data_IF_102722425346
#
_entry.id   IF_102722425346
#
_cell.length_a   1.000
_cell.length_b   1.000
_cell.length_c   1.000
_cell.angle_alpha   90.00
_cell.angle_beta   90.00
_cell.angle_gamma   90.00
#
_symmetry.space_group_name_H-M   'P 1'
#
loop_
_entity.id
_entity.type
_entity.pdbx_description
1 polymer ?
#
# COMPACT_ATOMS: atom_id res chain seq x y z
N UNK A 1 -9.60 29.97 8.61
CA UNK A 1 -11.22 29.44 7.98
C UNK A 1 -10.56 28.20 7.16
N UNK A 2 -11.45 27.22 7.40
CA UNK A 2 -11.40 26.24 7.29
C UNK A 2 -11.46 25.50 5.94
N UNK A 3 -10.66 25.39 5.01
CA UNK A 3 -10.28 24.95 4.03
C UNK A 3 -10.79 23.76 3.58
N UNK A 4 -12.04 23.09 2.77
CA UNK A 4 -12.19 22.15 2.72
C UNK A 4 -11.39 21.25 1.55
N UNK A 5 -11.18 20.29 2.26
CA UNK A 5 -10.17 19.34 1.19
C UNK A 5 -10.98 19.10 -0.39
N UNK A 6 -10.12 19.38 -1.60
CA UNK A 6 -11.22 19.54 -3.20
C UNK A 6 -10.63 18.24 -3.44
N UNK A 7 -11.92 17.47 -3.83
CA UNK A 7 -11.56 15.82 -4.30
C UNK A 7 -12.10 15.44 -5.57
N UNK A 8 -10.80 15.11 -6.35
CA UNK A 8 -11.54 14.47 -7.18
C UNK A 8 -12.11 12.85 -7.43
N UNK A 9 -12.82 12.50 -8.64
CA UNK A 9 -12.95 11.69 -8.83
C UNK A 9 -12.95 10.90 -9.46
N UNK A 10 -12.30 9.33 -10.05
CA UNK A 10 -11.70 9.06 -11.14
C UNK A 10 -11.56 7.74 -11.47
N UNK A 11 -12.74 7.18 -11.98
CA UNK A 11 -13.31 5.86 -12.07
C UNK A 11 -14.02 5.46 -13.47
N UNK A 12 -13.77 4.27 -14.15
CA UNK A 12 -14.88 4.37 -15.42
C UNK A 12 -16.08 4.01 -15.11
N UNK A 13 -16.48 3.09 -13.70
CA UNK A 13 -17.52 2.27 -13.34
C UNK A 13 -18.18 3.31 -12.47
N UNK A 14 -19.70 4.16 -13.48
CA UNK A 14 -20.54 5.38 -12.84
C UNK A 14 -21.08 4.98 -11.61
N UNK A 15 -21.39 3.75 -10.97
CA UNK A 15 -21.73 3.45 -9.81
C UNK A 15 -20.57 3.48 -8.66
N UNK A 16 -19.76 3.38 -8.98
CA UNK A 16 -18.50 3.57 -8.24
C UNK A 16 -18.01 5.22 -8.10
N UNK A 17 -17.95 6.08 -8.91
CA UNK A 17 -18.36 7.40 -8.49
C UNK A 17 -19.66 7.93 -7.79
N UNK A 18 -20.49 7.25 -7.75
CA UNK A 18 -21.62 7.82 -7.33
C UNK A 18 -21.94 7.63 -5.90
N UNK A 19 -21.09 6.24 -5.66
CA UNK A 19 -20.72 5.87 -3.96
C UNK A 19 -20.08 6.55 -3.61
N UNK A 20 -18.59 7.17 -4.10
CA UNK A 20 -17.92 7.83 -4.14
C UNK A 20 -17.84 9.34 -3.25
N UNK A 21 -19.07 9.50 -3.87
CA UNK A 21 -19.24 11.53 -4.49
C UNK A 21 -20.41 11.08 -2.92
N UNK A 22 -21.38 10.50 -2.73
CA UNK A 22 -22.15 10.32 -1.89
C UNK A 22 -21.75 10.15 -0.43
N UNK A 23 -20.44 9.54 -0.19
CA UNK A 23 -19.77 9.55 0.84
C UNK A 23 -18.92 10.91 1.33
N UNK A 24 -18.34 11.54 0.03
CA UNK A 24 -17.49 13.06 0.19
C UNK A 24 -19.09 14.02 0.73
N UNK A 25 -20.37 14.20 0.33
CA UNK A 25 -21.23 14.54 0.59
C UNK A 25 -21.13 14.99 2.08
N UNK A 26 -21.09 13.77 2.93
CA UNK A 26 -21.45 13.30 4.23
C UNK A 26 -20.34 13.88 4.86
N UNK A 27 -19.30 14.50 4.90
CA UNK A 27 -18.35 14.92 5.30
C UNK A 27 -18.13 16.62 5.26
N UNK A 28 -18.09 17.09 6.19
CA UNK A 28 -17.99 18.97 6.09
C UNK A 28 -16.84 19.51 5.75
N UNK A 29 -15.92 18.42 5.75
CA UNK A 29 -14.02 19.08 5.46
C UNK A 29 -13.76 18.58 4.10
N UNK A 30 -14.61 17.96 3.17
CA UNK A 30 -14.49 17.62 1.52
C UNK A 30 -15.29 18.23 1.01
N UNK A 31 -14.95 18.51 -0.55
CA UNK A 31 -15.57 19.18 -1.24
C UNK A 31 -15.15 18.63 -2.62
N UNK A 32 -16.67 18.00 -3.44
CA UNK A 32 -16.44 17.16 -4.41
C UNK A 32 -16.41 18.54 -5.54
N UNK A 33 -15.16 18.67 -6.38
CA UNK A 33 -14.94 19.03 -7.65
C UNK A 33 -15.58 19.11 -8.54
N UNK A 34 -14.91 17.37 -8.98
CA UNK A 34 -15.53 16.61 -10.41
C UNK A 34 -15.47 14.97 -10.28
N UNK A 35 -16.37 14.32 -11.30
CA UNK A 35 -16.26 12.84 -11.27
C UNK A 35 -15.92 12.27 -12.77
N UNK A 36 -14.80 11.98 -13.22
CA UNK A 36 -14.13 11.83 -14.37
C UNK A 36 -14.12 10.20 -14.97
N UNK A 37 -14.45 9.64 -15.64
CA UNK A 37 -14.50 8.31 -16.42
C UNK A 37 -13.36 7.77 -16.61
N UNK A 38 -12.57 8.81 -17.31
CA UNK A 38 -10.78 8.06 -17.93
C UNK A 38 -10.14 9.04 -17.32
N UNK A 39 -8.60 8.81 -17.57
CA UNK A 39 -7.44 9.80 -17.07
C UNK A 39 -7.23 11.18 -17.68
N UNK A 40 -7.62 10.69 -18.87
CA UNK A 40 -7.82 11.98 -20.13
C UNK A 40 -8.56 13.47 -19.27
N UNK A 41 -9.84 13.44 -19.01
CA UNK A 41 -10.52 13.76 -18.36
C UNK A 41 -9.71 14.39 -16.92
N UNK A 42 -9.49 13.63 -15.64
CA UNK A 42 -8.67 14.11 -15.03
C UNK A 42 -7.75 14.66 -15.33
N UNK A 43 -6.54 14.61 -16.09
CA UNK A 43 -5.87 15.35 -16.12
C UNK A 43 -6.23 16.87 -16.91
N UNK A 44 -7.25 17.28 -17.53
CA UNK A 44 -7.47 18.05 -18.01
C UNK A 44 -8.18 18.83 -16.96
N UNK A 45 -8.73 18.39 -15.40
CA UNK A 45 -9.08 18.75 -14.45
C UNK A 45 -7.83 19.65 -13.35
N UNK A 46 -7.11 18.99 -13.75
CA UNK A 46 -6.14 19.03 -12.27
C UNK A 46 -5.45 20.20 -13.08
N UNK A 47 -5.28 20.02 -14.24
CA UNK A 47 -4.54 21.59 -14.88
C UNK A 47 -4.69 22.52 -15.06
N UNK A 48 -7.05 22.62 -14.75
CA UNK A 48 -7.16 23.70 -14.30
C UNK A 48 -7.30 24.07 -13.30
N UNK A 49 -7.50 23.34 -12.53
CA UNK A 49 -8.23 23.12 -11.16
C UNK A 49 -6.85 22.74 -9.81
N UNK A 50 -7.16 23.36 -8.59
CA UNK A 50 -6.51 23.19 -7.26
C UNK A 50 -7.24 22.02 -6.99
N UNK A 51 -6.44 20.64 -7.06
CA UNK A 51 -7.11 19.37 -6.47
C UNK A 51 -6.17 19.17 -5.20
N UNK A 52 -6.62 18.38 -3.77
CA UNK A 52 -6.17 18.28 -3.01
C UNK A 52 -6.34 16.47 -2.56
N UNK A 53 -6.83 15.74 -3.15
CA UNK A 53 -7.04 14.46 -3.05
C UNK A 53 -8.22 14.21 -4.20
N UNK A 54 -7.61 13.15 -4.72
CA UNK A 54 -7.83 11.87 -5.65
C UNK A 54 -8.33 10.76 -5.55
N UNK A 55 -9.69 9.87 -5.37
CA UNK A 55 -9.84 9.38 -5.30
C UNK A 55 -9.56 8.55 -7.04
N UNK A 56 -8.92 7.46 -7.24
CA UNK A 56 -8.18 6.90 -8.71
C UNK A 56 -8.43 5.24 -8.38
N UNK A 57 -9.49 4.78 -9.46
CA UNK A 57 -9.47 3.62 -9.82
C UNK A 57 -8.35 2.99 -10.64
N UNK A 58 -7.36 1.90 -9.93
CA UNK A 58 -6.22 1.18 -10.82
C UNK A 58 -6.40 0.97 -12.29
N UNK A 59 -7.92 0.22 -12.68
CA UNK A 59 -8.33 -0.09 -13.70
C UNK A 59 -9.23 0.68 -14.24
N UNK A 60 -8.49 1.57 -15.38
CA UNK A 60 -9.23 1.88 -16.18
C UNK A 60 -9.04 2.02 -18.00
N UNK A 61 -9.51 2.06 -18.30
CA UNK A 61 -9.32 1.75 -20.09
C UNK A 61 -8.40 3.23 -20.51
N UNK A 62 -7.17 2.38 -21.26
CA UNK A 62 -6.21 2.90 -21.71
C UNK A 62 -4.84 3.68 -21.22
N UNK A 63 -5.72 3.87 -20.24
CA UNK A 63 -4.03 4.45 -19.19
C UNK A 63 -4.72 4.07 -17.52
N UNK A 64 -3.60 2.89 -16.70
CA UNK A 64 -4.07 2.17 -15.49
C UNK A 64 -4.24 4.10 -14.52
N UNK A 65 -4.73 3.73 -13.51
CA UNK A 65 -4.62 4.32 -12.30
C UNK A 65 -2.88 4.48 -11.91
N UNK A 66 -2.97 3.43 -12.11
CA UNK A 66 -1.15 3.61 -11.65
C UNK A 66 0.24 4.17 -12.35
N UNK A 67 -0.68 3.87 -13.77
CA UNK A 67 0.66 4.69 -15.12
C UNK A 67 0.36 6.16 -14.67
N UNK A 68 -1.16 6.68 -14.44
CA UNK A 68 -1.57 7.78 -14.12
C UNK A 68 -0.95 8.45 -12.87
N UNK A 69 -0.94 8.09 -11.83
CA UNK A 69 -0.52 8.55 -10.76
C UNK A 69 1.43 9.11 -10.98
N UNK A 70 1.87 8.39 -11.68
CA UNK A 70 3.44 8.74 -12.24
C UNK A 70 3.57 9.62 -12.64
N UNK A 71 2.60 10.38 -13.67
CA UNK A 71 2.73 11.43 -14.13
C UNK A 71 2.16 12.54 -13.50
N UNK A 72 1.42 12.57 -12.19
CA UNK A 72 0.86 13.13 -11.30
C UNK A 72 1.95 14.24 -10.79
N UNK A 73 1.74 15.59 -9.73
CA UNK A 73 2.44 16.56 -9.50
C UNK A 73 2.52 15.92 -8.48
N UNK A 74 3.74 16.17 -7.42
CA UNK A 74 3.58 15.28 -5.84
C UNK A 74 2.93 16.26 -4.68
N UNK A 75 2.43 16.82 -4.91
CA UNK A 75 1.23 17.64 -3.85
C UNK A 75 0.16 17.56 -4.00
N UNK A 76 -0.48 16.51 -4.68
CA UNK A 76 -1.96 15.75 -4.60
C UNK A 76 -2.02 14.38 -4.26
N UNK A 77 -2.58 14.14 -2.96
CA UNK A 77 -2.82 13.02 -2.19
C UNK A 77 -4.01 12.14 -3.08
N UNK A 78 -3.20 10.91 -3.52
CA UNK A 78 -3.99 9.75 -3.28
C UNK A 78 -4.50 8.51 -3.22
N UNK A 79 -5.92 8.38 -3.01
CA UNK A 79 -6.60 7.05 -2.52
C UNK A 79 -7.21 6.24 -3.38
N UNK A 80 -6.70 5.30 -3.76
CA UNK A 80 -6.47 4.14 -5.05
C UNK A 80 -8.17 3.19 -4.73
N UNK A 81 -8.76 2.89 -5.65
CA UNK A 81 -9.79 2.19 -5.59
C UNK A 81 -9.72 1.16 -6.54
N UNK A 82 -10.14 -0.30 -6.43
CA UNK A 82 -10.38 -1.21 -7.25
C UNK A 82 -10.80 -2.38 -6.79
N UNK A 83 -11.02 -2.92 -7.51
CA UNK A 83 -12.19 -4.32 -7.65
C UNK A 83 -11.33 -5.61 -7.15
N UNK A 84 -9.82 -5.38 -7.44
CA UNK A 84 -8.74 -6.11 -6.75
C UNK A 84 -8.06 -6.25 -5.64
N UNK A 85 -7.82 -7.08 -5.20
CA UNK A 85 -7.49 -7.37 -3.55
C UNK A 85 -5.68 -7.39 -4.34
N UNK A 86 -4.98 -7.80 -5.60
CA UNK A 86 -3.00 -7.96 -5.80
C UNK A 86 -3.06 -6.62 -6.35
N UNK A 87 -3.40 -5.52 -6.53
CA UNK A 87 -3.23 -4.01 -6.77
C UNK A 87 -3.01 -3.11 -5.41
N UNK A 88 -3.74 -3.72 -4.49
CA UNK A 88 -3.17 -3.14 -3.21
C UNK A 88 -1.62 -2.89 -2.71
N UNK A 89 -0.67 -3.36 -3.64
CA UNK A 89 0.58 -3.12 -2.96
C UNK A 89 1.40 -2.90 -4.17
N UNK A 90 1.32 -2.63 -5.55
CA UNK A 90 1.64 -1.82 -6.39
C UNK A 90 1.14 -0.09 -6.06
N UNK A 91 -0.01 0.35 -5.25
CA UNK A 91 -0.50 1.00 -4.88
C UNK A 91 0.78 1.80 -3.70
N UNK A 92 0.64 0.56 -3.25
CA UNK A 92 1.63 1.42 -2.03
C UNK A 92 3.47 1.62 -2.25
N UNK A 93 3.98 1.08 -3.25
CA UNK A 93 4.97 1.86 -3.94
C UNK A 93 4.95 2.89 -4.66
N UNK A 94 3.61 3.42 -4.67
CA UNK A 94 3.15 4.94 -5.45
C UNK A 94 3.18 5.97 -4.23
N UNK A 95 3.58 6.04 -3.40
CA UNK A 95 3.15 7.10 -2.19
C UNK A 95 1.64 7.56 -2.22
N UNK A 96 0.94 6.42 -2.45
CA UNK A 96 -0.71 6.49 -1.94
C UNK A 96 -1.03 6.80 -0.81
N UNK A 97 -1.68 7.46 0.30
CA UNK A 97 -2.23 7.55 1.18
C UNK A 97 -3.10 6.55 1.85
N UNK A 98 -3.33 5.72 0.72
CA UNK A 98 -4.81 4.48 1.17
C UNK A 98 -5.18 4.29 -0.03
N UNK A 99 -5.38 2.68 0.26
CA UNK A 99 -6.26 1.82 -1.21
C UNK A 99 -7.59 1.20 -0.20
N UNK A 100 -8.45 1.24 -1.58
CA UNK A 100 -10.02 1.30 -0.89
C UNK A 100 -10.44 -0.19 -2.08
N UNK A 101 -11.12 -1.16 -1.35
CA UNK A 101 -11.33 -2.51 -2.22
C UNK A 101 -12.39 -2.30 -2.54
N UNK A 102 -12.93 -2.26 -3.25
CA UNK A 102 -14.53 -2.03 -4.11
C UNK A 102 -15.08 -3.82 -3.66
N UNK A 103 -16.42 -3.96 -2.69
CA UNK A 103 -17.56 -3.07 -2.71
C UNK A 103 -16.66 -2.08 -1.22
N UNK A 104 -16.89 -0.43 -1.79
CA UNK A 104 -16.15 0.55 -0.74
C UNK A 104 -17.15 0.51 0.33
N UNK A 105 -16.81 -0.10 1.70
CA UNK A 105 -17.68 0.44 2.82
C UNK A 105 -17.49 1.85 3.39
N UNK A 106 -18.25 2.65 3.88
CA UNK A 106 -18.07 4.06 4.56
C UNK A 106 -17.38 4.23 5.72
N UNK A 107 -17.59 2.83 6.86
CA UNK A 107 -16.65 2.77 7.73
C UNK A 107 -14.96 2.53 7.04
N UNK A 108 -14.91 1.97 6.17
CA UNK A 108 -13.54 1.86 5.45
C UNK A 108 -12.95 3.45 4.43
N UNK A 109 -14.26 4.37 4.21
CA UNK A 109 -13.80 5.73 3.28
C UNK A 109 -13.42 6.32 4.95
N UNK A 110 -14.21 6.55 5.85
CA UNK A 110 -13.99 7.43 7.18
C UNK A 110 -12.23 6.97 7.69
N UNK A 111 -11.43 6.06 7.32
CA UNK A 111 -10.46 5.95 8.14
C UNK A 111 -9.26 6.00 7.13
N UNK A 112 -9.81 6.10 5.58
CA UNK A 112 -8.77 6.35 4.39
C UNK A 112 -8.89 8.47 4.60
N UNK A 113 -10.15 8.77 5.17
CA UNK A 113 -10.00 10.36 5.17
C UNK A 113 -9.21 10.79 6.51
N UNK A 114 -9.48 9.91 7.72
CA UNK A 114 -8.56 10.51 8.61
C UNK A 114 -7.17 9.84 8.28
N UNK A 115 -6.86 9.36 7.52
CA UNK A 115 -5.09 8.97 7.15
C UNK A 115 -4.77 10.50 6.39
N UNK A 116 -5.39 11.20 5.26
CA UNK A 116 -5.32 12.06 4.58
C UNK A 116 -4.92 13.16 5.35
N UNK A 117 -6.20 13.41 6.20
CA UNK A 117 -6.28 14.71 7.49
C UNK A 117 -5.08 14.81 8.38
N UNK A 118 -4.52 13.82 8.57
CA UNK A 118 -3.23 13.70 9.35
C UNK A 118 -1.91 13.94 8.45
N UNK A 119 -2.34 13.46 7.41
CA UNK A 119 -1.04 13.81 6.67
C UNK A 119 -0.96 15.14 5.74
N UNK A 120 -1.81 16.17 5.97
CA UNK A 120 -2.15 17.50 5.43
C UNK A 120 -1.87 18.03 6.91
N UNK A 121 -1.89 17.25 8.20
CA UNK A 121 -1.79 18.35 9.19
C UNK A 121 -0.28 18.35 9.51
N UNK A 122 0.66 17.26 9.17
CA UNK A 122 1.99 17.29 9.22
C UNK A 122 2.65 18.02 8.69
N UNK A 123 2.25 17.96 7.45
CA UNK A 123 2.85 19.13 6.30
C UNK A 123 2.78 20.79 6.68
N UNK A 124 1.85 20.91 7.35
CA UNK A 124 1.51 22.28 8.14
C UNK A 124 2.36 22.48 9.46
N UNK A 125 3.15 21.84 9.96
CA UNK A 125 3.93 21.41 10.89
C UNK A 125 5.12 20.96 10.92
N UNK A 126 6.38 21.86 10.43
CA UNK A 126 7.43 21.57 10.12
C UNK A 126 8.40 22.40 11.25
N UNK A 127 8.02 21.90 12.49
CA UNK A 127 8.42 22.59 13.42
C UNK A 127 8.38 21.58 14.70
N UNK A 128 9.66 20.39 15.17
CA UNK A 128 9.24 19.45 16.25
C UNK A 128 8.76 18.87 16.66
N UNK A 129 9.40 17.28 16.45
CA UNK A 129 9.20 15.95 17.21
C UNK A 129 8.86 14.71 15.39
N UNK A 130 9.92 14.08 15.01
CA UNK A 130 10.13 12.87 14.51
C UNK A 130 9.95 12.28 16.04
N UNK A 131 9.01 11.20 16.22
CA UNK A 131 8.67 10.61 16.62
C UNK A 131 7.31 9.92 16.69
N UNK A 132 6.91 8.52 16.18
CA UNK A 132 5.65 7.23 16.23
C UNK A 132 5.01 7.74 15.34
N UNK A 133 5.00 7.62 14.47
CA UNK A 133 3.28 7.35 13.87
C UNK A 133 3.35 6.51 12.72
N UNK A 134 4.48 5.83 12.19
CA UNK A 134 4.50 4.92 11.22
C UNK A 134 4.13 3.33 11.79
N UNK A 135 4.22 3.36 13.15
CA UNK A 135 3.91 1.89 13.83
C UNK A 135 1.69 1.61 13.22
N UNK A 136 1.59 2.75 13.04
CA UNK A 136 -0.20 1.91 12.82
C UNK A 136 -0.39 2.14 11.80
N UNK A 137 0.01 2.31 10.37
CA UNK A 137 -0.59 2.07 9.65
C UNK A 137 -0.54 0.77 8.82
N UNK A 138 0.56 -0.14 9.59
CA UNK A 138 0.39 -1.80 8.88
C UNK A 138 -0.71 -2.44 9.71
N UNK A 139 -1.08 -2.36 10.64
CA UNK A 139 -1.92 -2.90 11.83
C UNK A 139 -3.26 -3.63 10.87
N UNK A 140 -3.98 -3.05 9.72
CA UNK A 140 -4.99 -3.34 9.03
C UNK A 140 -4.44 -3.87 7.94
N UNK A 141 -2.84 -3.81 7.27
CA UNK A 141 -2.68 -4.07 5.95
C UNK A 141 -2.79 -5.80 5.39
N UNK A 142 -3.36 -6.14 4.63
CA UNK A 142 -3.37 -7.41 4.65
C UNK A 142 -3.31 -8.29 2.76
N UNK A 143 -2.73 -9.24 3.25
CA UNK A 143 -2.53 -10.19 1.39
C UNK A 143 -3.71 -11.49 1.55
N UNK A 144 -3.81 -11.48 0.14
CA UNK A 144 -4.67 -13.23 -0.02
C UNK A 144 -4.02 -13.92 -0.89
N UNK A 145 -3.96 -15.16 -0.26
CA UNK A 145 -3.11 -16.04 -0.49
C UNK A 145 -3.84 -17.16 -1.11
N UNK A 146 -3.99 -18.14 -2.16
CA UNK A 146 -4.85 -18.95 -2.39
C UNK A 146 -4.02 -20.16 -1.99
N UNK A 147 -4.53 -20.85 -1.10
CA UNK A 147 -4.07 -22.18 -0.32
C UNK A 147 -5.36 -23.41 -0.71
N UNK A 148 -4.83 -24.15 -1.33
CA UNK A 148 -6.10 -25.60 -1.73
C UNK A 148 -7.13 -24.50 -2.78
N UNK A 149 -8.35 -24.36 -2.25
CA UNK A 149 -9.21 -24.00 -3.05
C UNK A 149 -9.76 -22.93 -2.56
N UNK A 150 -9.45 -22.10 -1.30
CA UNK A 150 -9.65 -21.40 -0.67
C UNK A 150 -8.96 -20.07 -0.45
N UNK A 151 -8.96 -18.58 -0.84
CA UNK A 151 -8.41 -17.52 -0.57
C UNK A 151 -8.39 -17.09 1.36
N UNK A 152 -7.24 -17.42 1.21
CA UNK A 152 -6.63 -17.20 3.17
C UNK A 152 -6.10 -15.57 2.91
N UNK A 153 -6.76 -14.65 4.28
CA UNK A 153 -6.82 -13.42 4.31
C UNK A 153 -5.25 -13.55 5.24
N UNK A 154 -4.25 -12.91 5.21
CA UNK A 154 -3.07 -13.19 6.07
C UNK A 154 -2.73 -11.13 6.32
N UNK A 155 -2.97 -10.80 7.31
CA UNK A 155 -2.03 -9.73 7.58
C UNK A 155 -0.71 -9.73 8.07
N UNK A 156 0.02 -8.58 7.36
CA UNK A 156 1.59 -8.57 6.72
C UNK A 156 1.85 -8.35 8.21
N UNK A 157 1.35 -7.57 9.21
CA UNK A 157 2.36 -7.37 10.62
C UNK A 157 2.89 -8.94 10.99
N UNK A 158 1.84 -9.50 10.79
CA UNK A 158 1.82 -11.29 11.41
C UNK A 158 2.99 -12.19 10.81
N UNK A 159 3.17 -11.72 9.23
CA UNK A 159 4.43 -12.33 8.72
C UNK A 159 6.23 -12.67 9.62
N UNK A 160 6.64 -13.42 9.57
CA UNK A 160 7.61 -13.55 10.26
C UNK A 160 9.27 -13.08 9.40
N UNK A 161 8.69 -14.52 7.75
CA UNK A 161 9.25 -14.47 6.62
C UNK A 161 8.64 -15.05 5.65
N UNK A 162 8.81 -15.58 4.49
CA UNK A 162 8.58 -16.31 3.30
C UNK A 162 9.75 -17.16 3.10
N UNK A 163 9.20 -18.19 3.00
CA UNK A 163 10.12 -18.53 2.06
C UNK A 163 9.73 -19.46 0.62
N UNK A 164 10.47 -19.86 -0.21
CA UNK A 164 10.84 -20.44 -1.37
C UNK A 164 10.88 -21.60 -1.45
N UNK A 165 9.52 -22.69 -1.54
CA UNK A 165 9.66 -24.32 -2.06
C UNK A 165 9.07 -24.69 -3.84
N UNK A 166 10.58 -24.14 -4.45
CA UNK A 166 10.23 -24.62 -5.46
C UNK A 166 9.20 -23.49 -6.41
N UNK A 167 7.70 -23.71 -6.63
CA UNK A 167 6.81 -23.21 -6.87
C UNK A 167 5.71 -22.89 -6.31
N UNK A 168 5.84 -23.71 -4.98
CA UNK A 168 5.64 -22.44 -3.69
C UNK A 168 6.16 -21.74 -2.66
N UNK A 169 5.09 -20.60 -2.45
CA UNK A 169 6.12 -20.01 -1.19
C UNK A 169 5.08 -20.87 0.28
N UNK A 170 5.86 -20.67 1.37
CA UNK A 170 5.38 -20.79 3.08
C UNK A 170 5.82 -19.46 3.59
N UNK A 171 4.49 -19.14 4.16
CA UNK A 171 4.45 -17.90 5.11
C UNK A 171 4.35 -18.69 6.47
N UNK A 172 5.66 -17.94 7.16
CA UNK A 172 5.33 -18.38 8.71
C UNK A 172 4.86 -16.89 9.20
N UNK A 173 3.68 -17.19 9.88
CA UNK A 173 3.01 -16.24 10.80
C UNK A 173 3.78 -16.31 12.00
N UNK A 174 2.77 -15.38 13.20
CA UNK A 174 2.81 -15.69 14.57
C UNK A 174 1.86 -16.72 15.15
N UNK A 175 0.95 -17.18 14.28
CA UNK A 175 -0.23 -18.11 14.80
C UNK A 175 0.36 -19.44 14.12
N UNK A 176 0.40 -19.40 12.58
CA UNK A 176 0.61 -20.61 11.81
C UNK A 176 1.72 -20.73 10.33
N UNK A 177 1.74 -21.81 9.74
CA UNK A 177 2.85 -21.89 8.52
C UNK A 177 1.52 -21.69 7.33
N UNK A 178 1.83 -20.78 6.33
CA UNK A 178 0.74 -21.28 5.12
C UNK A 178 1.49 -21.56 4.25
N UNK A 179 0.98 -22.34 2.94
CA UNK A 179 1.86 -22.84 2.08
C UNK A 179 0.86 -22.61 1.07
N UNK A 180 1.16 -21.74 -0.30
CA UNK A 180 0.68 -21.49 -1.39
C UNK A 180 1.58 -21.47 -2.42
N UNK A 181 0.59 -21.55 -3.77
CA UNK A 181 1.24 -21.90 -4.83
C UNK A 181 1.45 -20.54 -5.46
N UNK A 182 2.64 -20.00 -5.33
CA UNK A 182 3.39 -18.96 -5.72
C UNK A 182 4.68 -18.74 -5.80
N UNK A 183 4.84 -17.98 -6.90
CA UNK A 183 6.57 -17.76 -6.92
C UNK A 183 6.86 -16.18 -5.83
N UNK A 184 8.37 -16.50 -5.38
CA UNK A 184 9.06 -15.76 -4.36
C UNK A 184 8.67 -13.94 -5.04
N UNK A 185 9.21 -14.39 -6.24
CA UNK A 185 9.20 -12.75 -7.18
C UNK A 185 7.95 -12.31 -7.18
N UNK A 186 6.90 -13.18 -7.23
CA UNK A 186 5.44 -12.66 -7.44
C UNK A 186 5.14 -12.02 -6.18
N UNK A 187 5.74 -13.02 -4.73
CA UNK A 187 5.07 -11.75 -3.58
C UNK A 187 5.47 -10.99 -3.42
N UNK A 188 7.02 -10.76 -3.98
CA UNK A 188 8.23 -9.87 -3.48
C UNK A 188 7.43 -8.58 -3.97
N UNK A 189 7.10 -8.61 -5.14
CA UNK A 189 6.91 -7.71 -5.88
C UNK A 189 5.06 -6.84 -4.87
N UNK A 190 4.43 -8.00 -4.65
CA UNK A 190 3.12 -7.51 -3.72
C UNK A 190 3.25 -7.39 -2.34
N UNK A 191 4.75 -6.81 -1.34
CA UNK A 191 5.07 -6.56 -0.12
C UNK A 191 5.94 -5.16 -0.26
N UNK A 192 4.97 -4.50 0.95
CA UNK A 192 5.64 -3.32 1.01
C UNK A 192 7.46 -3.10 0.88
N UNK A 193 8.19 -2.87 0.40
CA UNK A 193 9.54 -2.65 0.52
C UNK A 193 10.23 -2.03 1.79
N UNK A 194 9.06 -1.37 2.33
CA UNK A 194 9.91 -0.88 3.80
C UNK A 194 9.37 -1.58 5.20
N UNK A 195 8.77 -2.82 4.63
CA UNK A 195 8.47 -3.12 5.99
C UNK A 195 9.16 -4.87 5.36
N UNK A 196 9.67 -5.09 4.03
CA UNK A 196 9.75 -6.66 4.08
C UNK A 196 11.59 -6.87 2.81
N UNK A 197 12.01 -7.06 2.96
CA UNK A 197 13.27 -7.54 2.48
C UNK A 197 13.43 -8.66 2.41
N UNK A 198 13.95 -8.75 0.60
CA UNK A 198 14.97 -10.05 0.34
C UNK A 198 15.88 -10.13 0.76
N UNK A 199 16.29 -11.38 1.27
CA UNK A 199 17.50 -11.52 2.12
C UNK A 199 18.31 -12.56 0.98
N UNK A 200 17.73 -13.31 0.51
CA UNK A 200 18.26 -14.55 -0.40
C UNK A 200 17.08 -14.64 -0.99
N UNK A 201 17.19 -15.65 -2.46
CA UNK A 201 16.61 -16.57 -3.70
C UNK A 201 15.55 -17.10 -3.21
N UNK A 202 15.99 -17.24 -1.71
CA UNK A 202 14.17 -18.24 -1.19
C UNK A 202 13.93 -17.83 -0.09
N UNK A 203 14.49 -16.34 0.22
CA UNK A 203 13.95 -15.45 1.69
C UNK A 203 13.98 -14.08 1.45
N UNK A 204 12.48 -13.66 2.15
CA UNK A 204 12.00 -12.46 2.05
C UNK A 204 11.74 -12.81 3.60
N UNK A 205 11.92 -11.79 4.59
CA UNK A 205 11.57 -11.26 6.19
C UNK A 205 11.22 -10.53 6.53
N UNK A 206 10.12 -10.01 7.04
CA UNK A 206 9.75 -8.81 8.03
C UNK A 206 10.86 -8.09 8.98
N UNK A 207 11.17 -7.67 8.48
CA UNK A 207 12.12 -6.01 8.95
C UNK A 207 11.86 -6.01 10.32
N UNK A 208 11.00 -5.29 10.92
CA UNK A 208 10.15 -5.44 12.48
C UNK A 208 10.41 -6.94 13.16
N UNK A 209 10.44 -7.66 12.20
CA UNK A 209 10.85 -9.15 13.20
C UNK A 209 12.25 -9.61 13.54
N UNK A 210 13.21 -9.02 13.08
CA UNK A 210 14.87 -9.13 13.18
C UNK A 210 15.26 -9.30 14.39
N UNK A 211 15.18 -10.29 15.12
CA UNK A 211 16.07 -10.52 16.46
C UNK A 211 17.59 -10.33 16.43
N UNK A 212 18.20 -10.40 15.60
CA UNK A 212 19.62 -10.47 15.53
C UNK A 212 19.99 -10.57 13.77
N UNK A 213 21.40 -9.37 13.55
CA UNK A 213 21.80 -10.29 12.12
C UNK A 213 23.52 -9.79 12.09
N UNK A 214 23.74 -10.34 10.81
CA UNK A 214 25.44 -10.15 10.61
C UNK A 214 25.56 -10.17 9.25
N UNK A 215 26.58 -9.91 8.66
CA UNK A 215 26.93 -9.63 6.72
C UNK A 215 26.21 -11.26 6.29
N UNK A 216 26.19 -12.30 7.05
CA UNK A 216 26.01 -13.65 6.12
C UNK A 216 24.70 -14.11 6.63
N UNK A 217 24.32 -13.77 8.26
CA UNK A 217 22.79 -14.29 8.18
C UNK A 217 21.80 -13.08 8.94
N UNK A 218 21.06 -13.28 9.37
CA UNK A 218 19.97 -12.69 9.83
C UNK A 218 18.97 -13.57 10.37
N UNK A 219 18.43 -13.46 11.80
CA UNK A 219 18.08 -14.49 12.95
C UNK A 219 16.99 -14.00 13.13
N UNK A 220 15.24 -14.52 13.14
CA UNK A 220 13.92 -14.15 13.43
C UNK A 220 13.50 -15.76 13.94
N UNK A 221 13.01 -15.02 15.43
CA UNK A 221 12.40 -16.45 16.11
C UNK A 221 13.21 -17.04 16.37
N UNK A 222 14.54 -17.51 16.10
CA UNK A 222 15.54 -18.59 16.50
C UNK A 222 15.96 -18.99 15.28
N UNK A 223 15.31 -19.06 13.99
CA UNK A 223 15.82 -19.11 12.74
C UNK A 223 16.67 -18.22 11.86
N UNK A 224 17.91 -19.30 11.82
CA UNK A 224 18.95 -18.52 11.12
C UNK A 224 18.76 -18.52 9.46
N UNK A 225 18.49 -17.42 8.92
CA UNK A 225 17.90 -17.01 7.55
C UNK A 225 19.69 -16.68 6.97
N UNK A 226 20.31 -17.30 5.90
CA UNK A 226 21.13 -16.99 5.09
C UNK A 226 20.88 -15.99 4.15
N UNK A 227 21.54 -14.81 3.87
CA UNK A 227 21.92 -13.41 3.58
C UNK A 227 22.68 -14.16 1.77
N UNK A 228 21.81 -13.75 1.06
CA UNK A 228 22.67 -14.37 -0.52
C UNK A 228 23.43 -13.44 -0.71
N UNK A 229 25.02 -13.80 -1.56
CA UNK A 229 25.57 -12.83 -1.95
C UNK A 229 25.19 -11.45 -3.03
N UNK A 230 24.36 -11.83 -3.43
CA UNK A 230 24.04 -10.62 -4.59
C UNK A 230 22.16 -9.69 -3.56
N UNK A 231 21.85 -9.97 -2.36
CA UNK A 231 21.43 -9.01 -1.68
C UNK A 231 22.18 -8.62 -0.29
N UNK A 232 23.03 -8.39 -0.40
CA UNK A 232 24.13 -7.86 0.44
C UNK A 232 24.22 -6.39 0.56
N UNK A 233 24.19 -6.46 -0.57
CA UNK A 233 24.51 -4.57 -0.55
C UNK A 233 23.03 -3.97 -0.17
N UNK A 234 22.06 -4.37 -0.40
CA UNK A 234 20.87 -4.44 -0.09
C UNK A 234 20.40 -3.86 1.15
N UNK A 235 21.36 -5.62 1.87
CA UNK A 235 20.42 -5.65 3.11
C UNK A 235 21.39 -4.83 3.88
N UNK A 236 22.37 -4.21 3.49
CA UNK A 236 23.63 -3.40 4.36
C UNK A 236 22.68 -2.00 4.49
N UNK A 237 22.63 -1.73 3.02
CA UNK A 237 21.76 -0.44 2.93
C UNK A 237 20.75 0.00 3.78
N UNK A 238 19.71 -1.01 3.70
CA UNK A 238 18.38 -0.79 4.27
C UNK A 238 18.74 -1.34 6.18
N UNK A 239 19.72 -2.33 6.76
CA UNK A 239 19.49 -2.26 7.76
C UNK A 239 20.36 -1.01 8.63
N UNK A 240 21.75 -0.87 8.13
CA UNK A 240 22.32 0.46 8.38
C UNK A 240 23.64 0.09 9.18
N UNK A 241 24.18 -1.53 8.76
CA UNK A 241 25.40 -2.16 9.44
C UNK A 241 26.73 -1.90 8.91
N UNK A 242 28.12 -1.84 9.09
CA UNK A 242 29.33 -1.29 8.40
C UNK A 242 30.16 -2.82 8.22
#
# INVERSE_FOLDING_TARGET
>A
MNTKIKCLIVDDEPLAREIIENYISRINHLEHIASCANALEAFNIITDKNIDLIFLDIQMPEVTGIDFLKDLTPSTQVIFTTAYSDYAVDAFNLEAIDYLLKPIEFSRFLKSINKVLKHLDTTNNIDSTISNTEESDYQDVFIYLKVEKKMQKIFLKDIFYIESLKNYIKVKTSEREIIAYKGISNIESTLPSKKFLRVHRSFIIAIDNIDAFSPTEIEIKGLKIPVGRNYRESVKEILGYF
#
